data_IF_489647133648
#
_entry.id   IF_489647133648
#
_cell.length_a   1.000
_cell.length_b   1.000
_cell.length_c   1.000
_cell.angle_alpha   90.00
_cell.angle_beta   90.00
_cell.angle_gamma   90.00
#
_symmetry.space_group_name_H-M   'P 1'
#
loop_
_entity.id
_entity.type
_entity.pdbx_description
1 polymer ?
#
# COMPACT_ATOMS: atom_id res chain seq x y z
N UNK A 1 55.17 38.92 22.79
CA UNK A 1 53.32 38.21 23.01
C UNK A 1 53.03 38.09 22.12
N UNK A 2 52.90 37.54 21.36
CA UNK A 2 51.74 38.04 19.93
C UNK A 2 50.95 37.18 20.66
N UNK A 3 49.42 37.54 20.63
CA UNK A 3 48.18 36.94 20.74
C UNK A 3 47.92 37.10 19.67
N UNK A 4 47.33 35.50 18.79
CA UNK A 4 46.97 34.99 17.62
C UNK A 4 45.17 34.94 18.09
N UNK A 5 44.20 36.01 17.67
CA UNK A 5 43.00 35.77 17.56
C UNK A 5 42.60 35.15 16.81
N UNK A 6 41.80 34.00 16.53
CA UNK A 6 41.11 33.19 15.74
C UNK A 6 40.11 33.53 15.60
N UNK A 7 39.70 34.40 14.11
CA UNK A 7 37.93 34.26 13.95
C UNK A 7 37.56 33.24 13.87
N UNK A 8 36.56 32.90 14.47
CA UNK A 8 35.23 31.95 13.99
C UNK A 8 34.41 32.03 13.14
N UNK A 9 34.56 31.93 11.71
CA UNK A 9 33.46 32.55 10.68
C UNK A 9 32.15 31.35 10.77
N UNK A 10 31.16 31.87 11.44
CA UNK A 10 29.79 30.96 11.47
C UNK A 10 29.47 31.14 10.38
N UNK A 11 29.46 29.78 9.39
CA UNK A 11 28.33 30.24 7.88
C UNK A 11 27.18 29.56 8.19
N UNK A 12 26.49 30.84 7.78
CA UNK A 12 24.89 30.46 8.08
C UNK A 12 24.71 29.97 6.48
N UNK A 13 24.37 28.60 6.95
CA UNK A 13 23.57 27.91 6.05
C UNK A 13 22.66 28.30 5.59
N UNK A 14 22.20 29.14 4.55
CA UNK A 14 21.28 29.45 3.76
C UNK A 14 19.80 28.41 2.87
N UNK A 15 19.06 28.00 4.11
CA UNK A 15 18.03 27.42 3.63
C UNK A 15 17.48 27.64 2.38
N UNK A 16 17.95 26.99 1.26
CA UNK A 16 16.80 27.13 -0.05
C UNK A 16 16.06 27.42 0.29
N UNK A 17 15.43 28.98 -0.74
CA UNK A 17 13.75 29.03 -0.81
C UNK A 17 12.76 27.96 -1.46
N UNK A 18 12.31 27.61 -0.52
CA UNK A 18 10.54 26.52 -0.94
C UNK A 18 9.99 27.42 -2.21
N UNK A 19 10.00 26.44 -2.63
CA UNK A 19 8.91 27.21 -3.91
C UNK A 19 7.37 27.76 -3.00
N UNK A 20 6.83 28.72 -3.17
CA UNK A 20 5.52 28.54 -2.45
C UNK A 20 4.64 28.00 -3.49
N UNK A 21 3.95 27.00 -2.95
CA UNK A 21 2.61 26.58 -3.76
C UNK A 21 2.16 24.94 -4.07
N UNK A 22 3.70 24.32 -3.60
CA UNK A 22 3.65 23.04 -3.72
C UNK A 22 3.34 21.96 -2.45
N UNK A 23 2.43 21.35 -2.31
CA UNK A 23 2.13 20.53 -1.28
C UNK A 23 3.05 19.15 -1.38
N UNK A 24 3.37 19.08 0.16
CA UNK A 24 4.29 17.79 0.47
C UNK A 24 3.86 16.36 -0.15
N UNK A 25 4.73 15.63 -1.23
CA UNK A 25 4.17 14.88 -1.61
C UNK A 25 3.93 13.55 -1.09
N UNK A 26 2.58 13.20 -0.62
CA UNK A 26 2.32 11.93 0.12
C UNK A 26 2.60 10.56 -0.42
N UNK A 27 3.08 9.91 0.30
CA UNK A 27 3.17 8.57 0.32
C UNK A 27 2.13 7.74 1.28
N UNK A 28 1.71 6.85 -0.19
CA UNK A 28 0.28 5.99 0.30
C UNK A 28 0.50 4.76 0.00
N UNK A 29 0.22 3.80 1.11
CA UNK A 29 0.32 2.63 0.95
C UNK A 29 -1.19 1.73 1.22
N UNK A 30 -1.60 1.38 0.42
CA UNK A 30 -2.94 0.08 0.17
C UNK A 30 -2.78 -0.48 1.43
N UNK A 31 -3.83 -0.64 2.25
CA UNK A 31 -4.31 -2.05 3.18
C UNK A 31 -3.79 -3.17 2.57
N UNK A 32 -4.11 -3.90 1.60
CA UNK A 32 -3.70 -5.08 1.21
C UNK A 32 -2.17 -4.82 0.73
N UNK A 33 -1.68 -4.08 0.64
CA UNK A 33 -0.36 -4.09 0.11
C UNK A 33 0.16 -4.38 1.46
N UNK A 34 0.01 -3.39 2.38
CA UNK A 34 0.60 -3.94 4.14
C UNK A 34 0.66 -5.70 4.41
N UNK A 35 -0.57 -6.28 4.38
CA UNK A 35 -0.84 -7.39 4.38
C UNK A 35 0.05 -8.30 3.37
N UNK A 36 0.26 -8.13 2.57
CA UNK A 36 1.11 -8.72 1.41
C UNK A 36 2.54 -8.37 2.24
N UNK A 37 2.99 -7.44 2.41
CA UNK A 37 4.14 -7.04 2.70
C UNK A 37 4.72 -7.95 4.79
N UNK A 38 3.50 -8.31 5.13
CA UNK A 38 3.80 -8.63 6.59
C UNK A 38 3.40 -10.43 6.07
N UNK A 39 3.27 -10.97 4.93
CA UNK A 39 3.48 -12.49 4.69
C UNK A 39 4.94 -12.91 3.85
N UNK A 40 5.76 -11.83 3.96
CA UNK A 40 6.89 -12.21 4.03
C UNK A 40 7.61 -12.88 5.42
N UNK A 41 7.86 -14.65 4.80
CA UNK A 41 8.33 -14.78 6.12
C UNK A 41 9.88 -15.38 6.32
N UNK A 42 10.58 -15.26 5.27
CA UNK A 42 12.26 -15.18 5.77
C UNK A 42 12.89 -13.59 6.05
N UNK A 43 12.14 -12.87 5.99
CA UNK A 43 12.45 -11.73 6.44
C UNK A 43 13.70 -10.84 5.24
N UNK A 44 13.33 -11.37 4.08
CA UNK A 44 14.03 -10.93 2.73
C UNK A 44 13.50 -9.61 2.51
N UNK A 45 12.66 -9.04 2.92
CA UNK A 45 11.71 -7.33 2.69
C UNK A 45 11.14 -7.62 1.49
N UNK A 46 11.00 -8.57 0.63
CA UNK A 46 10.25 -9.31 -0.33
C UNK A 46 9.07 -9.62 0.20
N UNK A 47 8.15 -10.05 -0.98
CA UNK A 47 7.13 -11.40 -0.35
C UNK A 47 6.91 -12.19 -2.27
N UNK A 48 7.26 -13.06 -1.93
CA UNK A 48 7.37 -14.00 -3.00
C UNK A 48 5.67 -14.79 -3.46
N UNK A 49 5.46 -15.25 -4.35
CA UNK A 49 4.28 -15.63 -4.51
C UNK A 49 3.58 -17.00 -3.50
N UNK A 50 4.27 -17.64 -3.08
CA UNK A 50 4.64 -18.42 -2.55
C UNK A 50 4.22 -18.10 -1.08
N UNK A 51 4.66 -17.07 -0.55
CA UNK A 51 4.76 -16.56 0.55
C UNK A 51 3.34 -16.13 0.78
N UNK A 52 3.34 -15.40 -0.28
CA UNK A 52 1.53 -14.94 -0.70
C UNK A 52 0.78 -15.65 -0.09
N UNK A 53 1.12 -17.03 -1.06
CA UNK A 53 -0.06 -17.85 -1.22
C UNK A 53 -0.18 -18.70 0.22
N UNK A 54 0.65 -18.88 1.00
CA UNK A 54 1.14 -19.55 2.71
C UNK A 54 0.31 -18.58 3.28
N UNK A 55 0.44 -16.94 3.29
CA UNK A 55 0.18 -15.57 3.99
C UNK A 55 -1.18 -16.21 4.38
N UNK A 56 -2.14 -16.10 3.04
CA UNK A 56 -3.61 -16.09 2.76
C UNK A 56 -3.76 -17.18 3.23
N UNK A 57 -3.61 -18.39 2.93
CA UNK A 57 -3.90 -19.83 3.75
C UNK A 57 -3.78 -19.62 4.93
N UNK A 58 -3.25 -19.26 5.62
CA UNK A 58 -2.92 -18.77 7.19
C UNK A 58 -3.82 -17.78 7.53
N UNK A 59 -4.04 -16.61 6.74
CA UNK A 59 -4.95 -15.88 7.35
C UNK A 59 -6.49 -16.22 7.22
N UNK A 60 -6.74 -16.79 6.35
CA UNK A 60 -8.08 -17.74 5.77
C UNK A 60 -8.49 -18.85 6.82
N UNK A 61 -7.83 -19.47 7.15
CA UNK A 61 -7.66 -20.82 8.44
C UNK A 61 -8.18 -20.14 10.06
N UNK A 62 -7.87 -18.30 9.83
CA UNK A 62 -8.11 -17.76 11.28
C UNK A 62 -9.60 -17.73 11.50
N UNK A 63 -10.13 -17.14 10.31
CA UNK A 63 -11.67 -17.01 10.13
C UNK A 63 -12.75 -18.68 9.63
N UNK A 64 -12.27 -19.23 9.29
CA UNK A 64 -13.13 -20.57 9.02
C UNK A 64 -12.47 -21.90 9.92
N UNK A 65 -12.57 -21.70 11.56
CA UNK A 65 -12.12 -22.30 12.26
C UNK A 65 -12.95 -23.82 12.26
N UNK A 66 -13.99 -23.70 11.85
CA UNK A 66 -14.34 -25.12 11.24
C UNK A 66 -13.85 -25.85 10.44
N UNK A 67 -12.95 -25.34 9.46
CA UNK A 67 -12.28 -25.99 7.77
C UNK A 67 -13.17 -26.00 7.23
N UNK A 68 -14.20 -25.19 6.98
CA UNK A 68 -15.53 -24.96 5.93
C UNK A 68 -15.29 -25.32 4.43
N UNK A 69 -14.14 -24.15 4.21
CA UNK A 69 -13.29 -23.97 3.24
C UNK A 69 -14.30 -23.16 2.56
N UNK A 70 -15.20 -22.27 3.06
CA UNK A 70 -15.32 -21.27 2.47
C UNK A 70 -16.15 -20.35 3.74
N UNK A 71 -16.35 -18.76 4.04
CA UNK A 71 -16.75 -18.05 4.87
C UNK A 71 -17.66 -17.31 4.31
N UNK A 72 -19.00 -16.39 4.99
CA UNK A 72 -19.76 -15.74 4.78
C UNK A 72 -18.84 -14.32 4.69
N UNK A 73 -19.76 -13.32 4.01
CA UNK A 73 -19.33 -11.88 4.16
C UNK A 73 -19.18 -11.24 5.30
N UNK A 74 -19.72 -11.67 6.29
CA UNK A 74 -19.12 -11.28 7.45
C UNK A 74 -18.44 -11.63 8.32
N UNK A 75 -17.82 -12.77 8.01
CA UNK A 75 -16.84 -13.86 8.43
C UNK A 75 -15.43 -12.86 7.28
N UNK A 76 -15.62 -12.10 6.54
CA UNK A 76 -14.99 -11.85 5.45
C UNK A 76 -14.55 -10.33 5.78
N UNK A 77 -15.56 -9.46 6.70
CA UNK A 77 -15.31 -8.33 7.00
C UNK A 77 -14.65 -8.34 8.35
N UNK A 78 -14.57 -9.65 9.22
CA UNK A 78 -13.76 -9.65 10.00
C UNK A 78 -12.30 -10.45 10.18
N UNK A 79 -12.01 -10.78 8.82
CA UNK A 79 -10.74 -10.90 8.41
C UNK A 79 -10.40 -9.47 7.84
N UNK A 80 -11.03 -9.05 7.14
CA UNK A 80 -10.12 -7.67 6.30
C UNK A 80 -9.93 -6.33 7.76
N UNK A 81 -10.79 -6.55 8.69
CA UNK A 81 -10.20 -6.07 9.97
C UNK A 81 -9.15 -6.08 10.40
N UNK A 82 -8.98 -7.72 10.92
CA UNK A 82 -7.96 -7.97 11.54
C UNK A 82 -6.70 -7.73 10.32
N UNK A 83 -6.60 -8.01 8.80
CA UNK A 83 -5.33 -8.03 8.19
C UNK A 83 -5.19 -6.59 7.56
N UNK A 84 -6.82 -6.04 7.00
CA UNK A 84 -6.49 -4.94 6.28
C UNK A 84 -6.45 -3.69 7.25
N UNK A 85 -7.06 -3.95 8.89
CA UNK A 85 -7.01 -2.50 9.22
C UNK A 85 -8.57 -2.00 9.30
N UNK A 86 -9.42 -2.33 8.50
CA UNK A 86 -10.63 -2.21 7.94
C UNK A 86 -11.79 -2.76 7.50
N UNK A 87 -12.73 -2.85 8.10
CA UNK A 87 -13.59 -3.72 7.62
C UNK A 87 -13.94 -3.88 6.05
N UNK A 88 -14.31 -2.55 6.15
CA UNK A 88 -14.82 -2.36 4.24
C UNK A 88 -13.38 -1.92 3.52
N UNK A 89 -11.76 -2.26 3.94
CA UNK A 89 -11.19 -2.30 3.09
C UNK A 89 -11.48 -3.44 2.05
N UNK A 90 -10.73 -2.55 0.51
CA UNK A 90 -10.38 -3.34 -0.73
C UNK A 90 -9.00 -4.65 -0.61
N UNK A 91 -9.16 -5.66 -1.05
CA UNK A 91 -10.53 -6.22 -2.03
C UNK A 91 -12.03 -6.47 -1.12
N UNK A 92 -13.07 -5.30 -1.83
CA UNK A 92 -14.32 -5.75 -1.30
C UNK A 92 -14.60 -7.17 -1.40
N UNK A 93 -16.06 -7.77 -0.54
CA UNK A 93 -16.47 -9.75 -0.61
C UNK A 93 -16.75 -9.22 -1.94
N UNK A 94 -17.62 -8.47 -2.59
CA UNK A 94 -18.01 -8.54 -3.88
C UNK A 94 -17.05 -8.80 -4.87
N UNK A 95 -16.01 -8.30 -4.52
CA UNK A 95 -14.62 -8.21 -5.62
C UNK A 95 -14.29 -10.14 -5.87
N UNK A 96 -13.92 -10.39 -4.47
CA UNK A 96 -13.54 -11.81 -4.39
C UNK A 96 -14.00 -12.75 -4.46
N UNK A 97 -15.61 -12.77 -4.30
CA UNK A 97 -16.51 -13.61 -4.30
C UNK A 97 -16.92 -13.94 -5.75
N UNK A 98 -16.33 -14.41 -6.41
CA UNK A 98 -16.25 -14.55 -8.16
C UNK A 98 -17.66 -15.51 -8.40
N UNK A 99 -18.18 -16.26 -7.70
CA UNK A 99 -19.18 -17.03 -8.43
C UNK A 99 -21.04 -16.79 -8.00
N UNK A 100 -20.58 -15.62 -6.89
CA UNK A 100 -21.42 -14.70 -6.44
C UNK A 100 -22.58 -15.36 -5.64
N UNK A 101 -22.34 -16.51 -5.47
CA UNK A 101 -22.93 -17.78 -4.22
C UNK A 101 -23.01 -16.87 -2.79
N UNK A 102 -22.45 -15.65 -2.43
CA UNK A 102 -22.17 -15.19 -1.44
C UNK A 102 -21.64 -15.54 -0.19
N UNK A 103 -20.78 -16.38 -0.96
CA UNK A 103 -19.59 -17.11 0.16
C UNK A 103 -17.89 -16.86 -0.49
N UNK A 104 -17.25 -17.06 0.21
CA UNK A 104 -15.53 -16.58 -0.08
C UNK A 104 -14.63 -17.93 0.09
N UNK A 105 -14.45 -18.45 -0.86
CA UNK A 105 -13.68 -19.79 -0.90
C UNK A 105 -12.20 -19.24 -0.44
N UNK A 106 -11.64 -20.14 0.00
CA UNK A 106 -9.85 -20.21 0.14
C UNK A 106 -9.43 -19.82 -1.40
N UNK A 107 -9.89 -20.58 -2.31
CA UNK A 107 -9.62 -20.05 -3.86
C UNK A 107 -9.64 -18.84 -4.42
N UNK A 108 -10.66 -18.59 -4.37
CA UNK A 108 -11.33 -17.07 -4.35
C UNK A 108 -10.26 -15.81 -3.81
N UNK A 109 -10.31 -16.04 -2.67
CA UNK A 109 -9.59 -15.23 -1.74
C UNK A 109 -8.17 -14.91 -2.18
N UNK A 110 -7.15 -16.54 -2.37
CA UNK A 110 -6.24 -16.92 -3.36
C UNK A 110 -6.17 -15.90 -4.46
N UNK A 111 -6.87 -16.05 -5.59
CA UNK A 111 -6.87 -15.80 -6.67
C UNK A 111 -7.11 -13.82 -6.82
N UNK A 112 -8.26 -13.43 -5.76
CA UNK A 112 -8.35 -11.92 -5.70
C UNK A 112 -6.68 -11.53 -5.34
N UNK A 113 -5.45 -12.18 -4.40
CA UNK A 113 -4.60 -11.35 -3.95
C UNK A 113 -3.38 -11.67 -4.96
N UNK A 114 -3.76 -12.73 -5.63
CA UNK A 114 -2.57 -12.90 -6.64
C UNK A 114 -2.93 -11.71 -8.40
N UNK A 115 -4.05 -11.66 -8.48
CA UNK A 115 -4.29 -10.40 -9.16
C UNK A 115 -3.82 -9.14 -8.66
N UNK A 116 -3.81 -9.26 -7.47
CA UNK A 116 -3.25 -7.38 -6.40
C UNK A 116 -1.70 -7.67 -6.60
N UNK A 117 -1.27 -8.70 -6.31
CA UNK A 117 -0.19 -8.84 -6.44
C UNK A 117 0.71 -9.07 -7.72
N UNK A 118 0.06 -9.60 -8.81
CA UNK A 118 0.66 -8.92 -10.49
C UNK A 118 0.42 -7.37 -10.77
N UNK A 119 -0.40 -7.03 -9.93
CA UNK A 119 -0.32 -4.98 -10.10
C UNK A 119 0.78 -5.04 -9.62
N UNK A 120 1.00 -4.66 -8.47
CA UNK A 120 1.62 -4.15 -7.02
C UNK A 120 3.40 -4.60 -7.90
N UNK A 121 4.08 -5.97 -8.60
CA UNK A 121 5.26 -6.66 -8.73
C UNK A 121 5.45 -5.44 -10.39
N UNK A 122 5.38 -4.41 -10.17
CA UNK A 122 5.58 -4.00 -11.62
C UNK A 122 6.77 -4.03 -12.31
N UNK A 123 8.08 -4.52 -11.82
CA UNK A 123 9.23 -5.18 -12.45
C UNK A 123 9.07 -6.31 -13.08
N UNK A 124 8.35 -7.13 -12.62
CA UNK A 124 7.61 -8.81 -13.01
C UNK A 124 8.75 -10.08 -12.77
N UNK A 125 9.01 -9.27 -11.81
CA UNK A 125 10.56 -10.73 -11.46
C UNK A 125 10.36 -11.37 -10.52
N UNK A 126 8.85 -11.49 -10.01
CA UNK A 126 7.90 -12.54 -9.64
C UNK A 126 7.86 -12.62 -7.46
N UNK A 127 8.37 -11.23 -7.05
CA UNK A 127 8.48 -10.58 -5.93
C UNK A 127 7.46 -8.95 -5.98
N UNK A 128 6.99 -9.06 -4.93
CA UNK A 128 6.48 -7.74 -4.06
C UNK A 128 7.48 -7.10 -3.29
N UNK A 129 8.68 -6.51 -3.86
CA UNK A 129 9.25 -5.09 -2.69
C UNK A 129 7.84 -4.18 -2.18
N UNK A 130 9.09 -3.76 -0.82
CA UNK A 130 8.76 -2.51 0.18
C UNK A 130 8.57 -0.92 -1.14
N UNK A 131 9.25 -1.25 -2.02
CA UNK A 131 9.57 0.03 -2.87
C UNK A 131 8.12 0.34 -3.61
N UNK A 132 7.97 -1.16 -4.44
CA UNK A 132 6.55 -1.30 -5.02
C UNK A 132 5.21 -1.13 -3.95
N UNK A 133 5.65 -1.38 -2.97
CA UNK A 133 4.09 -1.21 -2.61
C UNK A 133 3.99 0.45 -2.03
N UNK A 134 4.98 1.29 -2.15
CA UNK A 134 5.25 2.56 -1.97
C UNK A 134 4.22 3.38 -3.28
N UNK A 135 3.20 3.75 -3.18
CA UNK A 135 2.81 5.14 -4.13
C UNK A 135 2.39 6.22 -4.30
N UNK A 136 3.56 7.09 -4.42
CA UNK A 136 4.04 8.44 -4.42
C UNK A 136 2.75 9.13 -5.38
N UNK A 137 1.78 9.87 -4.62
CA UNK A 137 0.46 10.98 -5.60
C UNK A 137 1.19 11.64 -5.10
N UNK A 138 1.87 12.61 -5.89
CA UNK A 138 1.80 13.58 -6.39
C UNK A 138 0.31 14.79 -6.20
N UNK A 139 0.39 15.50 -5.96
CA UNK A 139 -0.80 16.38 -5.98
C UNK A 139 -0.23 17.08 -7.09
N UNK A 140 -0.69 16.74 -7.99
CA UNK A 140 0.09 17.58 -9.42
C UNK A 140 -1.83 18.69 -9.47
N UNK A 141 -1.25 20.02 -8.58
CA UNK A 141 -1.91 21.10 -8.37
C UNK A 141 -2.89 21.40 -9.98
N UNK A 142 -3.78 21.14 -9.70
CA UNK A 142 -4.92 22.00 -10.89
C UNK A 142 -4.39 23.11 -11.03
N UNK A 143 -3.46 22.54 -12.20
CA UNK A 143 -3.27 24.01 -12.88
C UNK A 143 -4.22 24.96 -13.31
N UNK A 144 -5.07 25.99 -12.59
CA UNK A 144 -6.14 27.03 -12.94
C UNK A 144 -5.56 27.70 -13.89
N UNK A 145 -6.06 27.28 -15.22
CA UNK A 145 -5.85 27.54 -16.57
C UNK A 145 -6.11 29.34 -16.26
N UNK A 146 -5.60 30.44 -16.83
CA UNK A 146 -5.73 31.43 -16.88
C UNK A 146 -6.72 32.12 -17.40
N UNK A 147 -7.68 33.19 -16.69
CA UNK A 147 -9.47 33.29 -16.78
C UNK A 147 -9.30 34.17 -17.65
N UNK A 148 -10.40 33.05 -18.59
CA UNK A 148 -10.98 33.40 -19.81
C UNK A 148 -10.60 34.61 -20.17
N UNK A 149 -10.63 35.71 -21.01
CA UNK A 149 -10.84 37.14 -21.58
C UNK A 149 -12.45 36.62 -21.94
N UNK A 150 -13.47 37.73 -21.24
CA UNK A 150 -14.83 37.93 -21.88
C UNK A 150 -15.08 38.63 -23.10
N UNK A 151 -15.07 38.12 -24.34
CA UNK A 151 -15.43 39.03 -24.78
C UNK A 151 -16.35 39.96 -24.84
N UNK A 152 -16.41 41.18 -25.02
CA UNK A 152 -17.81 41.73 -25.11
C UNK A 152 -18.19 41.98 -26.64
#
# INVERSE_FOLDING_TARGET
MIVLALLLQAGAIAAAPTAPGQPPATLVVEPVGMAIAGFDADGDARTSRAELEAGVRRSFAGVDPGNSGAIGYIAFADWAERWLGDRSALPSPFEVDADGDNRITLAELQAAFARIFARLDVDRDGFVTRKELLTIRANAGRSMGPPGKRKR
#
